data_IF_770000127004
#
_entry.id   IF_770000127004
#
_cell.length_a   1.000
_cell.length_b   1.000
_cell.length_c   1.000
_cell.angle_alpha   90.00
_cell.angle_beta   90.00
_cell.angle_gamma   90.00
#
_symmetry.space_group_name_H-M   'P 1'
#
loop_
_entity.id
_entity.type
_entity.pdbx_description
1 polymer ?
#
# COMPACT_ATOMS: atom_id res chain seq x y z
N UNK A 1 -27.67 17.60 -28.16
CA UNK A 1 -26.36 17.49 -26.48
C UNK A 1 -25.39 16.31 -27.00
N UNK A 2 -24.10 17.02 -26.86
CA UNK A 2 -22.90 16.21 -27.18
C UNK A 2 -22.48 15.02 -26.09
N UNK A 3 -22.49 14.12 -26.82
CA UNK A 3 -22.32 12.65 -25.86
C UNK A 3 -20.21 12.84 -26.39
N UNK A 4 -19.68 13.24 -25.27
CA UNK A 4 -18.34 13.54 -25.36
C UNK A 4 -17.65 12.02 -24.40
N UNK A 5 -16.67 11.94 -23.99
CA UNK A 5 -16.47 10.78 -23.47
C UNK A 5 -16.05 11.59 -22.18
N UNK A 6 -16.50 11.01 -20.91
CA UNK A 6 -16.57 11.92 -19.64
C UNK A 6 -15.19 12.51 -19.38
N UNK A 7 -14.74 13.95 -18.91
CA UNK A 7 -13.81 14.35 -18.26
C UNK A 7 -12.93 13.80 -17.45
N UNK A 8 -14.28 13.43 -16.39
CA UNK A 8 -13.76 12.65 -15.10
C UNK A 8 -13.72 11.26 -14.98
N UNK A 9 -12.70 10.73 -14.75
CA UNK A 9 -12.88 9.05 -14.73
C UNK A 9 -13.55 9.38 -13.36
N UNK A 10 -14.45 7.97 -12.96
CA UNK A 10 -14.62 7.42 -11.75
C UNK A 10 -13.75 6.95 -10.85
N UNK A 11 -12.74 6.25 -11.45
CA UNK A 11 -11.49 5.99 -10.68
C UNK A 11 -10.83 6.85 -10.14
N UNK A 12 -11.05 8.16 -10.69
CA UNK A 12 -9.61 8.69 -10.43
C UNK A 12 -10.71 10.07 -9.17
N UNK A 13 -11.91 10.17 -9.23
CA UNK A 13 -13.14 10.73 -8.44
C UNK A 13 -12.79 9.78 -6.89
N UNK A 14 -13.13 8.55 -7.36
CA UNK A 14 -12.83 7.36 -6.36
C UNK A 14 -11.73 7.65 -5.30
N UNK A 15 -10.69 7.68 -5.80
CA UNK A 15 -9.09 8.20 -5.59
C UNK A 15 -9.32 9.13 -4.65
N UNK A 16 -9.97 10.74 -5.17
CA UNK A 16 -9.84 12.29 -4.49
C UNK A 16 -11.37 11.91 -3.36
N UNK A 17 -12.32 11.27 -3.65
CA UNK A 17 -12.83 10.73 -2.21
C UNK A 17 -12.22 9.81 -1.16
N UNK A 18 -11.48 8.89 -1.53
CA UNK A 18 -10.57 8.65 -0.38
C UNK A 18 -10.01 9.17 0.25
N UNK A 19 -9.06 9.68 -0.31
CA UNK A 19 -8.27 11.32 0.24
C UNK A 19 -9.05 12.16 0.88
N UNK A 20 -10.14 12.63 0.34
CA UNK A 20 -10.88 13.43 1.46
C UNK A 20 -11.07 12.94 3.05
N UNK A 21 -11.47 11.68 2.75
CA UNK A 21 -11.40 11.14 4.08
C UNK A 21 -10.14 10.72 5.14
N UNK A 22 -8.79 10.26 4.33
CA UNK A 22 -7.53 9.77 4.77
C UNK A 22 -6.91 11.03 4.73
N UNK A 23 -6.91 12.41 4.04
CA UNK A 23 -6.09 13.49 4.13
C UNK A 23 -4.80 13.29 3.72
N UNK A 24 -4.16 12.10 3.78
CA UNK A 24 -3.30 11.49 2.89
C UNK A 24 -2.80 10.41 2.94
N UNK A 25 -2.38 9.71 1.78
CA UNK A 25 -1.96 8.04 1.80
C UNK A 25 -0.83 7.94 0.59
N UNK A 26 -0.19 6.99 0.84
CA UNK A 26 0.60 6.67 -0.80
C UNK A 26 0.18 5.66 -1.42
N UNK A 27 0.57 5.38 -2.52
CA UNK A 27 -0.37 4.77 -3.41
C UNK A 27 -0.68 3.57 -2.97
N UNK A 28 0.05 2.75 -2.00
CA UNK A 28 -0.99 1.39 -1.88
C UNK A 28 -1.60 0.71 -0.72
N UNK A 29 -1.54 1.98 0.38
CA UNK A 29 -3.17 2.04 1.26
C UNK A 29 -4.07 2.77 0.44
N UNK A 30 -4.26 3.90 -0.60
CA UNK A 30 -4.56 3.90 -1.19
C UNK A 30 -5.72 3.09 -2.35
N UNK A 31 -4.79 2.11 -3.00
CA UNK A 31 -5.54 0.72 -3.62
C UNK A 31 -5.86 -0.16 -2.51
N UNK A 32 -5.20 -0.55 -1.20
CA UNK A 32 -6.22 -1.14 -0.54
C UNK A 32 -7.57 -0.78 0.00
N UNK A 33 -7.38 0.32 0.09
CA UNK A 33 -8.68 1.16 0.60
C UNK A 33 -9.57 1.40 -0.51
N UNK A 34 -8.81 1.23 -2.17
CA UNK A 34 -9.80 1.14 -3.38
C UNK A 34 -10.57 0.02 -3.53
N UNK A 35 -10.27 -0.51 -2.96
CA UNK A 35 -10.54 -2.38 -3.41
C UNK A 35 -11.57 -2.68 -2.63
N UNK A 36 -11.72 -2.22 -1.14
CA UNK A 36 -12.49 -2.43 -0.18
C UNK A 36 -13.92 -1.72 -0.60
N UNK A 37 -13.62 -0.73 -1.09
CA UNK A 37 -15.09 0.18 -1.55
C UNK A 37 -15.73 -0.11 -2.90
N UNK A 38 -14.51 -0.03 -3.76
CA UNK A 38 -15.01 -0.09 -5.46
C UNK A 38 -14.61 -1.32 -5.90
N UNK A 39 -15.38 -1.35 -7.43
CA UNK A 39 -14.47 -2.41 -8.25
C UNK A 39 -13.16 -2.62 -8.77
N UNK A 40 -12.85 -3.42 -8.26
CA UNK A 40 -11.67 -4.28 -8.63
C UNK A 40 -10.76 -3.24 -9.73
N UNK A 41 -9.26 -2.85 -9.45
CA UNK A 41 -9.17 -2.31 -10.68
C UNK A 41 -7.03 -3.01 -10.24
N UNK A 42 -6.06 -2.84 -11.17
CA UNK A 42 -4.50 -3.25 -10.74
C UNK A 42 -4.22 -2.00 -10.14
N UNK A 43 -2.76 -2.19 -9.26
CA UNK A 43 -2.41 -1.17 -8.54
C UNK A 43 -2.34 0.01 -9.64
N UNK A 44 -1.37 -0.49 -10.85
CA UNK A 44 -0.45 0.12 -11.90
C UNK A 44 -2.21 1.12 -12.57
N UNK A 45 -3.47 0.88 -12.72
CA UNK A 45 -4.32 2.18 -12.62
C UNK A 45 -4.52 2.91 -11.31
N UNK A 46 -3.87 2.78 -10.63
CA UNK A 46 -4.16 3.69 -9.19
C UNK A 46 -3.40 4.53 -9.61
N UNK A 47 -1.96 3.81 -9.71
CA UNK A 47 -0.61 4.69 -10.08
C UNK A 47 -0.81 5.73 -11.31
N UNK A 48 -1.66 5.69 -12.48
CA UNK A 48 -1.85 6.05 -13.55
C UNK A 48 -2.80 7.18 -13.11
N UNK A 49 -3.64 6.70 -12.50
CA UNK A 49 -4.64 7.86 -12.46
C UNK A 49 -4.19 8.53 -10.83
N UNK A 50 -3.21 8.33 -9.84
CA UNK A 50 -2.28 9.63 -8.77
C UNK A 50 -1.63 10.21 -10.02
N UNK A 51 -0.71 9.96 -10.69
CA UNK A 51 -0.05 10.86 -11.42
C UNK A 51 -0.82 11.72 -12.53
N UNK A 52 -1.56 11.22 -13.20
CA UNK A 52 -2.86 12.05 -14.15
C UNK A 52 -3.18 13.35 -13.20
N UNK A 53 -3.84 12.67 -11.70
CA UNK A 53 -4.41 13.68 -10.96
C UNK A 53 -3.83 15.24 -10.48
N UNK A 54 -2.54 14.60 -10.23
CA UNK A 54 -1.18 15.63 -10.16
C UNK A 54 -1.47 16.45 -10.85
N UNK A 55 -0.91 15.72 -12.29
CA UNK A 55 -0.87 16.50 -13.60
C UNK A 55 -2.44 17.81 -14.00
N UNK A 56 -2.83 17.28 -13.26
CA UNK A 56 -4.56 17.65 -13.23
C UNK A 56 -4.40 19.35 -12.02
N UNK A 57 -3.58 19.18 -11.44
CA UNK A 57 -4.00 20.17 -10.01
C UNK A 57 -5.32 19.24 -9.34
N UNK A 58 -6.14 18.43 -9.34
CA UNK A 58 -7.24 17.56 -8.40
C UNK A 58 -6.44 16.69 -7.24
N UNK A 59 -4.81 16.68 -7.41
CA UNK A 59 -4.39 16.03 -6.45
C UNK A 59 -2.78 16.60 -6.06
N UNK A 60 -2.17 16.57 -5.05
CA UNK A 60 -0.64 16.86 -4.78
C UNK A 60 -0.07 15.84 -4.58
N UNK A 61 1.33 16.06 -4.50
CA UNK A 61 2.50 15.22 -3.55
C UNK A 61 2.64 15.61 -2.25
N UNK A 62 2.42 15.03 -1.52
CA UNK A 62 2.13 15.89 -0.11
C UNK A 62 3.53 15.62 0.24
N UNK A 63 4.02 14.60 0.60
CA UNK A 63 5.18 14.24 1.11
C UNK A 63 6.28 12.97 0.17
N UNK A 64 7.27 12.76 0.38
CA UNK A 64 7.89 11.70 0.05
C UNK A 64 8.89 11.42 0.98
N UNK A 65 8.92 10.08 1.36
CA UNK A 65 9.49 9.56 2.19
C UNK A 65 10.29 8.67 1.84
N UNK A 66 11.52 8.72 2.12
CA UNK A 66 12.86 7.68 1.86
C UNK A 66 13.05 6.93 3.06
N UNK A 67 12.43 5.10 3.08
CA UNK A 67 12.63 4.45 4.21
C UNK A 67 13.88 3.48 3.61
N UNK A 68 14.78 3.15 4.80
CA UNK A 68 16.21 2.28 4.39
C UNK A 68 15.52 0.69 5.00
N UNK A 69 15.72 0.26 3.92
CA UNK A 69 15.48 -1.55 4.59
C UNK A 69 15.99 -2.47 3.77
N UNK A 70 15.92 -3.99 4.17
CA UNK A 70 16.95 -4.90 3.63
C UNK A 70 16.04 -5.32 3.04
N UNK A 71 15.29 -4.90 1.56
CA UNK A 71 14.50 -5.45 0.77
C UNK A 71 15.38 -5.76 -0.36
N UNK A 72 15.40 -7.65 -1.21
CA UNK A 72 16.00 -8.06 -2.19
C UNK A 72 16.26 -7.58 -3.24
N UNK A 73 15.56 -6.34 -3.68
CA UNK A 73 15.46 -5.30 -4.52
C UNK A 73 16.15 -3.96 -4.35
N UNK A 74 16.73 -4.15 -3.16
CA UNK A 74 17.86 -2.45 -2.71
C UNK A 74 17.46 -2.17 -1.44
N UNK A 75 18.47 -1.73 -1.01
CA UNK A 75 18.51 -0.65 0.72
C UNK A 75 17.79 0.48 0.95
N UNK A 76 16.49 0.89 -0.23
CA UNK A 76 15.57 1.91 0.48
C UNK A 76 14.59 1.85 -0.52
N UNK A 77 13.41 2.21 -0.59
CA UNK A 77 12.29 2.43 -0.88
C UNK A 77 11.44 4.01 -0.51
N UNK A 78 11.12 4.21 -1.85
CA UNK A 78 10.72 5.51 -1.68
C UNK A 78 9.28 5.91 -2.15
N UNK A 79 8.51 6.52 -0.44
CA UNK A 79 6.89 6.25 -0.48
C UNK A 79 6.54 7.82 -0.85
N UNK A 80 5.76 7.79 -1.73
CA UNK A 80 5.39 8.94 -2.29
C UNK A 80 4.25 9.12 -1.66
N UNK A 81 3.72 9.95 -0.59
CA UNK A 81 2.10 10.49 -0.26
C UNK A 81 1.63 11.96 -0.82
N UNK A 82 0.42 11.65 -1.30
CA UNK A 82 -0.53 12.13 -1.83
C UNK A 82 -1.51 12.50 -1.11
N UNK A 83 -1.96 13.75 -1.52
CA UNK A 83 -3.27 14.42 -0.73
C UNK A 83 -4.08 15.11 -1.82
N UNK A 84 -5.23 16.18 -1.03
CA UNK A 84 -5.96 16.90 -2.57
C UNK A 84 -5.64 17.78 -2.61
N UNK A 85 -5.56 18.06 -4.29
CA UNK A 85 -5.30 19.43 -4.54
C UNK A 85 -5.98 20.65 -4.44
N UNK A 86 -5.79 21.47 -5.11
CA UNK A 86 -6.74 22.80 -5.10
C UNK A 86 -7.81 22.85 -6.21
N UNK A 87 -7.72 21.70 -6.94
CA UNK A 87 -8.71 21.35 -8.14
C UNK A 87 -9.69 19.85 -7.58
N UNK A 88 -9.38 19.82 -6.33
CA UNK A 88 -10.15 18.47 -5.50
C UNK A 88 -11.54 19.12 -5.61
N UNK A 89 -12.57 18.14 -6.23
CA UNK A 89 -14.06 18.14 -5.95
C UNK A 89 -14.89 16.69 -5.52
N UNK A 90 -14.02 16.64 -4.05
CA UNK A 90 -14.57 15.44 -3.83
C UNK A 90 -16.25 15.24 -3.48
N UNK A 91 -16.87 14.53 -3.14
CA UNK A 91 -18.14 14.13 -3.71
C UNK A 91 -18.45 14.04 -1.27
N UNK A 92 -17.26 12.92 -1.24
CA UNK A 92 -17.68 12.65 0.46
C UNK A 92 -18.72 11.45 0.12
N UNK A 93 -18.33 10.38 -0.54
CA UNK A 93 -18.90 9.04 -0.89
C UNK A 93 -19.10 8.36 0.21
N UNK A 94 -20.50 7.93 1.16
CA UNK A 94 -20.47 7.32 2.59
C UNK A 94 -19.69 6.23 2.36
N UNK A 95 -20.20 5.50 1.69
CA UNK A 95 -19.25 3.68 1.54
C UNK A 95 -17.54 4.01 2.20
N UNK A 96 -17.19 4.94 1.86
CA UNK A 96 -15.91 5.35 1.75
C UNK A 96 -15.50 5.38 3.35
N UNK A 97 -16.26 6.61 3.55
CA UNK A 97 -16.13 6.62 5.08
C UNK A 97 -16.17 5.54 6.16
N UNK A 98 -17.61 4.48 5.88
CA UNK A 98 -18.24 3.21 5.95
C UNK A 98 -16.55 1.79 6.01
N UNK A 99 -16.00 1.63 4.80
CA UNK A 99 -14.79 1.21 4.78
C UNK A 99 -13.67 1.69 5.53
N UNK A 100 -13.57 3.16 5.69
CA UNK A 100 -12.10 3.45 6.74
C UNK A 100 -12.94 3.02 7.88
N UNK A 101 -13.76 3.48 8.49
CA UNK A 101 -14.15 2.95 9.70
C UNK A 101 -14.28 1.53 10.16
N UNK A 102 -14.92 0.27 9.36
CA UNK A 102 -14.20 -0.89 9.14
C UNK A 102 -12.69 -1.04 9.21
N UNK A 103 -12.02 -0.66 8.76
CA UNK A 103 -10.32 -0.95 8.53
C UNK A 103 -9.95 -0.26 9.82
N UNK A 104 -10.23 0.71 10.13
CA UNK A 104 -9.92 0.98 12.07
C UNK A 104 -10.41 0.44 12.79
N UNK A 105 -11.64 -0.56 12.96
CA UNK A 105 -12.01 -1.48 13.69
C UNK A 105 -11.68 -2.89 13.70
N UNK A 106 -11.00 -2.93 12.42
CA UNK A 106 -10.07 -4.06 12.58
C UNK A 106 -8.64 -3.98 12.45
N UNK A 107 -8.02 -3.51 13.59
CA UNK A 107 -6.61 -3.43 13.96
C UNK A 107 -6.30 -5.19 13.16
N UNK A 108 -5.43 -5.32 12.65
CA UNK A 108 -5.55 -6.15 11.82
C UNK A 108 -5.31 -7.46 12.16
N UNK A 109 -5.34 -8.75 11.84
CA UNK A 109 -5.10 -9.84 13.31
C UNK A 109 -3.90 -10.27 12.11
N UNK A 110 -3.01 -9.84 12.32
CA UNK A 110 -1.65 -10.27 12.12
C UNK A 110 -1.19 -9.37 11.00
N UNK A 111 -1.53 -8.28 10.35
CA UNK A 111 -1.34 -7.60 9.37
C UNK A 111 -0.80 -6.13 9.70
N UNK A 112 -0.81 -5.59 10.67
CA UNK A 112 0.01 -4.55 11.37
C UNK A 112 1.48 -4.89 12.12
N UNK A 113 2.21 -5.85 11.10
CA UNK A 113 3.51 -6.05 11.49
C UNK A 113 4.43 -4.80 10.75
N UNK A 114 5.27 -4.19 11.90
CA UNK A 114 6.13 -3.18 11.13
C UNK A 114 6.83 -4.03 9.62
N UNK A 115 6.93 -2.97 8.73
CA UNK A 115 7.94 -3.39 7.51
C UNK A 115 9.05 -3.64 7.37
N UNK A 116 9.90 -4.18 9.39
CA UNK A 116 10.95 -4.43 9.13
C UNK A 116 10.89 -6.11 9.46
N UNK A 117 9.61 -6.75 9.19
CA UNK A 117 9.49 -7.99 9.59
C UNK A 117 9.28 -8.68 8.65
N UNK A 118 8.57 -8.46 7.31
CA UNK A 118 8.31 -9.12 6.17
C UNK A 118 9.53 -9.01 5.22
N UNK A 119 10.89 -8.86 6.05
CA UNK A 119 12.07 -9.36 5.19
C UNK A 119 13.02 -10.10 6.00
N UNK A 120 12.58 -10.51 7.40
CA UNK A 120 13.38 -11.32 7.58
C UNK A 120 13.28 -12.88 6.83
N UNK A 121 14.69 -13.10 6.63
CA UNK A 121 14.92 -15.09 5.97
C UNK A 121 14.33 -15.85 7.51
N UNK A 122 13.11 -16.78 6.26
CA UNK A 122 12.55 -17.77 7.08
C UNK A 122 13.78 -18.34 8.35
N UNK A 123 13.84 -18.33 9.54
CA UNK A 123 14.93 -19.06 9.97
C UNK A 123 14.62 -20.60 9.94
N UNK A 124 15.38 -21.26 9.08
CA UNK A 124 15.29 -22.91 8.89
C UNK A 124 15.72 -23.19 10.50
N UNK A 125 14.68 -24.25 10.46
CA UNK A 125 15.06 -24.75 12.05
C UNK A 125 16.63 -25.29 12.28
N UNK A 126 16.93 -24.84 13.10
CA UNK A 126 18.57 -25.27 12.98
C UNK A 126 18.25 -27.02 14.04
N UNK A 127 18.88 -27.99 13.26
CA UNK A 127 18.53 -28.95 13.27
C UNK A 127 20.08 -29.21 14.56
N UNK A 128 19.55 -29.68 15.99
CA UNK A 128 19.78 -29.47 16.47
C UNK A 128 21.21 -30.80 16.75
N UNK A 129 22.39 -29.81 17.11
CA UNK A 129 23.89 -30.71 16.99
C UNK A 129 24.04 -31.51 18.37
N UNK A 130 23.45 -32.20 18.48
CA UNK A 130 23.15 -32.98 19.56
C UNK A 130 23.51 -34.45 19.39
N UNK A 131 25.30 -34.53 19.27
CA UNK A 131 25.68 -35.78 18.81
C UNK A 131 26.30 -36.44 19.61
N UNK A 132 27.03 -37.08 20.99
CA UNK A 132 27.83 -36.94 21.54
C UNK A 132 28.96 -37.51 21.63
N UNK A 133 30.52 -37.44 21.96
CA UNK A 133 31.84 -37.27 21.84
C UNK A 133 32.19 -38.85 21.90
N UNK A 134 32.73 -39.06 20.88
CA UNK A 134 34.64 -39.84 20.71
C UNK A 134 33.97 -41.48 21.08
N UNK A 135 33.78 -41.53 20.36
CA UNK A 135 33.39 -43.60 19.71
C UNK A 135 32.83 -43.98 17.91
N UNK A 136 33.67 -44.08 17.11
CA UNK A 136 34.55 -44.66 17.00
C UNK A 136 34.87 -45.14 15.95
N UNK A 137 36.51 -46.18 15.06
CA UNK A 137 37.06 -46.52 15.79
C UNK A 137 38.53 -47.14 14.96
N UNK A 138 38.96 -48.59 15.17
CA UNK A 138 40.11 -49.20 14.17
C UNK A 138 39.19 -50.33 13.46
N UNK A 139 39.24 -50.19 11.77
CA UNK A 139 39.93 -51.25 11.34
C UNK A 139 40.64 -51.25 9.90
N UNK A 140 41.55 -52.10 9.70
CA UNK A 140 42.16 -51.84 8.43
C UNK A 140 42.04 -53.13 7.62
#
# INVERSE_FOLDING_TARGET
MGKGRPTRSGIRQNIIDILYFMKQGYGYDIYKVYREVFPNVTMRVIYYHLKKGVALGELKVSEIKKEQGNYSWGSTVEKIYYGLGPEAKPIGSFRVKEALERLKKMPDSGLDMPLLELSQPSKEPEQSKDLPPGQEGLAQ
#
